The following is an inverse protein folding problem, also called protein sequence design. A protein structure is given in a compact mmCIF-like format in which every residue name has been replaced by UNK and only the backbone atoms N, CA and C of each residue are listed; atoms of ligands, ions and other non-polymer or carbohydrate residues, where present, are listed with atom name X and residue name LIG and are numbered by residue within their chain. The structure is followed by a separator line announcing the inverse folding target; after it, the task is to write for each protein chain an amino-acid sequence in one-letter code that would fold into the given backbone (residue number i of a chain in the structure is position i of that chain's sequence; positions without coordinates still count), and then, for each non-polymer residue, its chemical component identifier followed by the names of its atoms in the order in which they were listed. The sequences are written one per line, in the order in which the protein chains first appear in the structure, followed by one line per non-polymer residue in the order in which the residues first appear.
data_IF_833696308767
#
_entry.id   IF_833696308767
#
_cell.length_a   1.000
_cell.length_b   1.000
_cell.length_c   1.000
_cell.angle_alpha   90.00
_cell.angle_beta   90.00
_cell.angle_gamma   90.00
#
_symmetry.space_group_name_H-M   'P 1'
#
loop_
_entity.id
_entity.type
_entity.pdbx_description
1 polymer ?
#
# COMPACT_ATOMS: atom_id res chain seq x y z
N UNK A 1 -11.81 9.95 4.75
CA UNK A 1 -10.14 10.84 5.59
C UNK A 1 -9.63 11.25 5.03
N UNK A 2 -8.97 12.46 6.22
CA UNK A 2 -8.78 14.01 6.18
C UNK A 2 -7.08 13.93 6.27
N UNK A 3 -6.70 15.10 5.50
CA UNK A 3 -5.46 15.06 6.16
C UNK A 3 -5.14 16.24 6.98
N UNK A 4 -3.96 17.23 6.62
CA UNK A 4 -3.58 18.02 7.97
C UNK A 4 -4.26 19.31 7.38
N UNK A 5 -4.45 19.74 6.29
CA UNK A 5 -5.29 20.93 6.12
C UNK A 5 -6.86 20.48 6.68
N UNK A 6 -7.29 19.25 6.74
CA UNK A 6 -9.11 19.20 6.66
C UNK A 6 -9.48 18.96 5.62
N UNK A 7 -8.72 18.28 4.55
CA UNK A 7 -9.37 18.17 3.14
C UNK A 7 -9.45 16.62 2.90
N UNK A 8 -10.69 16.06 2.13
CA UNK A 8 -10.55 14.66 1.73
C UNK A 8 -9.17 14.09 0.73
N UNK A 9 -8.49 12.79 1.35
CA UNK A 9 -7.85 12.59 0.58
C UNK A 9 -7.16 11.06 0.57
N UNK A 10 -6.59 10.53 0.19
CA UNK A 10 -6.14 9.12 0.52
C UNK A 10 -5.47 8.43 1.56
N UNK A 11 -5.14 7.70 1.49
CA UNK A 11 -4.63 6.28 2.73
C UNK A 11 -3.16 7.16 2.59
N UNK A 12 -2.25 7.28 2.18
CA UNK A 12 -1.26 8.00 2.06
C UNK A 12 -0.90 9.33 2.65
N UNK A 13 -1.73 10.00 2.51
CA UNK A 13 -1.88 11.50 2.79
C UNK A 13 -2.73 11.42 4.59
N UNK A 14 -3.77 10.52 4.74
CA UNK A 14 -4.74 10.55 5.87
C UNK A 14 -3.78 10.99 6.83
N UNK A 15 -4.38 11.23 7.48
CA UNK A 15 -3.78 11.94 9.31
C UNK A 15 -5.27 11.87 10.09
N UNK A 16 -5.96 11.11 9.91
CA UNK A 16 -7.08 11.16 10.83
C UNK A 16 -8.17 10.78 9.86
N UNK A 17 -9.47 9.72 10.33
CA UNK A 17 -10.16 8.92 9.97
C UNK A 17 -11.68 9.53 10.75
N UNK A 18 -12.21 9.99 9.96
CA UNK A 18 -13.34 10.86 10.59
C UNK A 18 -14.86 9.54 10.63
N UNK A 19 -15.09 9.06 11.39
CA UNK A 19 -16.32 7.86 11.66
C UNK A 19 -17.46 8.63 11.74
N UNK A 20 -18.76 8.40 10.94
CA UNK A 20 -19.79 8.69 11.60
C UNK A 20 -20.60 7.74 11.50
N UNK A 21 -20.89 7.32 12.61
CA UNK A 21 -22.49 6.17 13.19
C UNK A 21 -22.95 6.95 14.20
N UNK A 22 -24.19 7.26 13.78
CA UNK A 22 -25.03 8.23 14.96
C UNK A 22 -24.40 9.27 15.50
N UNK A 23 -22.89 9.32 15.67
CA UNK A 23 -22.34 10.61 16.32
C UNK A 23 -20.92 10.61 14.96
N UNK A 24 -20.07 11.75 15.51
CA UNK A 24 -18.75 12.01 14.69
C UNK A 24 -17.96 11.47 16.20
N UNK A 25 -17.15 10.24 15.15
CA UNK A 25 -15.41 9.96 16.15
C UNK A 25 -14.55 10.38 15.40
N UNK A 26 -13.37 10.60 15.71
CA UNK A 26 -12.04 11.02 15.04
C UNK A 26 -11.07 9.86 15.27
N UNK A 27 -10.75 9.18 14.83
CA UNK A 27 -9.38 8.68 15.04
C UNK A 27 -8.23 8.95 14.22
N UNK A 28 -7.22 8.81 15.25
CA UNK A 28 -5.81 9.85 14.41
C UNK A 28 -4.99 8.40 13.97
N UNK A 29 -4.78 8.93 13.00
CA UNK A 29 -4.09 8.03 11.81
C UNK A 29 -2.10 8.30 11.50
N UNK A 30 -2.07 9.08 12.64
CA UNK A 30 -0.74 9.92 12.98
C UNK A 30 0.08 8.54 12.91
N UNK A 31 0.47 7.33 13.65
CA UNK A 31 0.91 7.12 14.25
C UNK A 31 1.05 5.49 13.68
N UNK A 32 -0.21 4.81 13.80
CA UNK A 32 -0.43 3.79 13.10
C UNK A 32 -1.83 3.94 12.25
N UNK A 33 -1.61 4.02 10.31
CA UNK A 33 -2.69 4.18 9.69
C UNK A 33 -3.69 2.70 9.49
N UNK A 34 -3.30 1.98 8.61
CA UNK A 34 -4.16 0.70 8.87
C UNK A 34 -4.55 -0.17 10.29
N UNK A 35 -3.34 -0.23 11.11
CA UNK A 35 -3.37 -0.83 11.98
C UNK A 35 -5.32 -0.08 13.38
N UNK A 36 -5.25 1.13 12.88
CA UNK A 36 -6.42 2.09 13.62
C UNK A 36 -7.66 2.33 12.94
N UNK A 37 -7.68 1.47 11.24
CA UNK A 37 -9.00 1.57 10.80
C UNK A 37 -9.79 0.20 10.88
N UNK A 38 -10.98 0.91 11.67
CA UNK A 38 -11.64 -0.35 11.89
C UNK A 38 -12.21 -0.78 10.77
N UNK A 39 -12.85 -2.00 10.44
CA UNK A 39 -14.12 -2.70 9.67
C UNK A 39 -15.43 -1.91 9.38
N UNK A 40 -14.99 -1.18 8.21
CA UNK A 40 -16.41 0.48 7.54
C UNK A 40 -17.14 -0.20 6.75
N UNK A 41 -18.90 0.10 6.84
CA UNK A 41 -19.40 -0.28 5.64
C UNK A 41 -19.37 0.99 4.14
N UNK A 42 -19.02 2.58 4.58
CA UNK A 42 -18.53 3.09 3.31
C UNK A 42 -17.52 3.99 3.80
N UNK A 43 -16.40 4.04 3.32
CA UNK A 43 -14.75 4.38 3.08
C UNK A 43 -14.72 5.76 2.12
N UNK A 44 -14.93 6.74 2.50
CA UNK A 44 -14.53 7.81 1.48
C UNK A 44 -13.29 8.51 1.77
N UNK A 45 -12.96 8.36 0.63
CA UNK A 45 -11.30 9.61 -0.27
C UNK A 45 -11.28 9.87 -1.07
N UNK A 46 -10.24 10.43 -1.54
CA UNK A 46 -9.89 11.24 -2.98
C UNK A 46 -8.59 10.78 -3.33
N UNK A 47 -8.46 10.33 -4.69
CA UNK A 47 -7.04 9.95 -5.66
C UNK A 47 -6.77 9.12 -4.93
N UNK A 48 -6.88 7.98 -4.75
CA UNK A 48 -6.48 6.63 -4.01
C UNK A 48 -5.80 6.12 -5.21
N UNK A 49 -4.59 5.27 -4.88
CA UNK A 49 -3.57 4.60 -5.74
C UNK A 49 -4.23 3.27 -5.92
N UNK A 50 -4.14 3.00 -6.57
CA UNK A 50 -4.49 1.59 -7.06
C UNK A 50 -4.24 -0.07 -6.12
N UNK A 51 -3.26 0.32 -5.88
CA UNK A 51 -2.54 -0.38 -4.34
C UNK A 51 -3.36 -0.40 -3.34
N UNK A 52 -3.85 1.14 -2.90
CA UNK A 52 -4.57 1.27 -1.80
C UNK A 52 -5.56 0.80 -2.00
N UNK A 53 -6.63 1.10 -2.89
CA UNK A 53 -8.00 0.84 -3.48
C UNK A 53 -8.13 -1.21 -2.90
N UNK A 54 -6.90 -1.53 -3.58
CA UNK A 54 -7.22 -2.90 -2.97
C UNK A 54 -7.00 -3.39 -1.70
N UNK A 55 -6.20 -2.32 -1.11
CA UNK A 55 -5.77 -2.83 0.38
C UNK A 55 -7.12 -2.87 0.88
N UNK A 56 -7.33 -1.41 0.91
CA UNK A 56 -8.70 -0.68 1.61
C UNK A 56 -9.84 -1.96 1.21
N UNK A 57 -10.46 -2.37 0.14
CA UNK A 57 -11.48 -3.09 0.15
C UNK A 57 -11.89 -4.35 1.02
N UNK A 58 -10.26 -4.65 1.84
CA UNK A 58 -10.09 -5.42 3.12
C UNK A 58 -10.95 -5.24 4.27
N UNK A 59 -11.15 -3.65 4.16
CA UNK A 59 -11.67 -2.61 6.00
C UNK A 59 -13.08 -2.24 5.46
N UNK A 60 -13.36 -2.22 4.09
CA UNK A 60 -14.78 -1.68 3.91
C UNK A 60 -15.63 -2.29 2.75
N UNK A 61 -17.00 -2.40 2.98
CA UNK A 61 -17.63 -2.67 2.09
C UNK A 61 -18.05 -2.22 0.40
N UNK A 62 -17.83 -0.73 0.75
CA UNK A 62 -17.74 0.46 -0.18
C UNK A 62 -16.72 1.23 -0.25
N UNK A 63 -15.62 1.38 -0.70
CA UNK A 63 -14.88 2.19 -1.18
C UNK A 63 -15.52 3.26 -1.98
N UNK A 64 -15.24 4.76 -1.97
CA UNK A 64 -15.58 5.90 -2.73
C UNK A 64 -14.52 6.77 -2.85
N UNK A 65 -13.88 6.63 -4.05
CA UNK A 65 -13.29 8.06 -4.39
C UNK A 65 -13.65 8.84 -4.83
N UNK A 66 -13.46 9.95 -4.48
CA UNK A 66 -14.48 11.32 -4.58
C UNK A 66 -15.53 11.18 -5.89
N UNK A 67 -16.71 11.13 -5.82
CA UNK A 67 -17.39 10.99 -7.39
C UNK A 67 -17.56 9.80 -7.56
N UNK A 68 -16.95 8.63 -7.80
CA UNK A 68 -16.89 7.91 -8.51
C UNK A 68 -16.51 6.16 -7.24
N UNK A 69 -17.19 5.01 -7.69
CA UNK A 69 -16.57 3.95 -6.64
C UNK A 69 -15.46 3.54 -7.17
N UNK A 70 -14.47 3.06 -6.60
CA UNK A 70 -13.12 3.07 -6.53
C UNK A 70 -13.18 1.40 -6.85
N UNK A 71 -12.17 1.45 -8.57
CA UNK A 71 -12.00 0.16 -8.76
C UNK A 71 -10.50 -0.12 -9.07
N UNK A 72 -10.61 -1.45 -8.78
CA UNK A 72 -9.15 -1.58 -9.47
C UNK A 72 -8.57 -2.14 -11.07
N UNK A 73 -7.78 -1.92 -11.16
CA UNK A 73 -7.40 -1.54 -12.99
C UNK A 73 -6.45 -2.40 -13.15
N UNK A 74 -6.96 -3.25 -14.10
CA UNK A 74 -5.82 -4.72 -14.21
C UNK A 74 -4.71 -4.15 -14.82
N UNK A 75 -3.31 -3.98 -14.30
CA UNK A 75 -2.05 -3.20 -15.08
C UNK A 75 -1.02 -4.56 -14.71
N UNK A 76 -0.17 -4.18 -16.00
CA UNK A 76 0.50 -5.38 -16.01
C UNK A 76 1.87 -4.40 -15.26
N UNK A 77 2.57 -5.32 -14.64
CA UNK A 77 3.95 -4.72 -13.74
C UNK A 77 4.94 -5.27 -14.96
N UNK A 78 5.60 -4.22 -14.75
CA UNK A 78 7.55 -4.30 -15.44
C UNK A 78 8.49 -5.55 -14.78
N UNK A 79 7.70 -6.02 -14.12
CA UNK A 79 8.49 -6.94 -12.87
C UNK A 79 7.66 -8.64 -13.95
N UNK A 80 8.20 -9.15 -14.45
CA UNK A 80 7.75 -10.68 -15.09
C UNK A 80 7.45 -11.31 -13.64
N UNK A 81 6.06 -12.47 -13.35
CA UNK A 81 5.81 -12.68 -12.53
C UNK A 81 6.89 -13.45 -11.73
N UNK A 82 7.27 -12.86 -10.54
CA UNK A 82 7.91 -12.99 -9.42
C UNK A 82 7.80 -13.91 -8.21
N UNK A 83 8.25 -14.87 -7.85
CA UNK A 83 7.77 -15.68 -6.89
C UNK A 83 8.16 -15.05 -5.47
N UNK A 84 7.09 -14.09 -5.14
CA UNK A 84 6.73 -12.75 -3.91
C UNK A 84 5.43 -12.96 -3.52
N UNK A 85 5.21 -12.04 -1.68
CA UNK A 85 4.56 -11.68 -1.66
C UNK A 85 4.09 -10.14 -2.14
N UNK A 86 3.07 -10.31 -3.07
CA UNK A 86 2.20 -9.18 -3.34
C UNK A 86 1.72 -8.36 -2.38
N UNK A 87 1.56 -7.28 -2.01
CA UNK A 87 1.27 -6.04 -1.59
C UNK A 87 0.63 -5.46 -2.67
N UNK A 88 -0.80 -4.69 -2.76
CA UNK A 88 -1.46 -3.91 -3.71
C UNK A 88 -1.77 -4.25 -5.01
N UNK A 89 -1.62 -5.83 -5.36
CA UNK A 89 -1.13 -6.00 -6.67
C UNK A 89 -1.31 -7.37 -6.68
N UNK A 90 -1.55 -8.30 -7.85
CA UNK A 90 -1.43 -9.24 -8.15
C UNK A 90 -0.67 -10.47 -10.09
N UNK A 91 0.24 -9.61 -9.85
CA UNK A 91 1.69 -9.91 -10.88
C UNK A 91 2.29 -10.62 -9.97
N UNK A 92 2.29 -11.68 -8.93
CA UNK A 92 3.19 -12.70 -9.15
C UNK A 92 2.87 -14.09 -8.62
N UNK A 93 3.43 -15.09 -9.11
CA UNK A 93 3.06 -16.30 -8.64
C UNK A 93 3.11 -16.62 -7.41
N UNK A 94 3.89 -16.05 -6.08
CA UNK A 94 3.36 -16.35 -4.61
C UNK A 94 2.03 -15.45 -4.47
N UNK A 95 2.39 -14.93 -3.19
CA UNK A 95 0.63 -14.96 -2.31
C UNK A 95 0.54 -13.61 -2.50
N UNK A 96 -0.41 -12.99 -3.13
CA UNK A 96 -1.27 -12.03 -3.53
C UNK A 96 -2.75 -11.74 -2.53
N UNK A 97 -2.56 -9.88 -1.95
CA UNK A 97 -3.69 -9.35 -1.18
C UNK A 97 -5.25 -9.58 -1.65
N UNK A 98 -5.43 -10.03 -2.99
CA UNK A 98 -6.47 -10.28 -3.79
C UNK A 98 -7.24 -11.85 -3.44
N UNK A 99 -5.97 -12.51 -3.87
CA UNK A 99 -6.49 -13.97 -3.64
C UNK A 99 -6.75 -14.55 -2.15
N UNK A 100 -6.36 -13.71 -1.17
CA UNK A 100 -6.68 -14.21 -0.07
C UNK A 100 -6.95 -13.39 0.63
N UNK A 101 -7.89 -12.89 1.49
CA UNK A 101 -8.23 -11.84 2.19
C UNK A 101 -7.17 -11.78 3.47
N UNK A 102 -6.52 -10.97 3.23
CA UNK A 102 -5.65 -10.87 4.62
C UNK A 102 -6.05 -9.00 5.19
N UNK A 103 -5.90 -9.19 6.40
CA UNK A 103 -6.05 -7.55 6.95
C UNK A 103 -4.57 -7.30 7.43
N UNK A 104 -3.66 -6.54 7.78
CA UNK A 104 -2.94 -6.05 8.85
C UNK A 104 -3.08 -6.67 10.05
N UNK A 105 -2.11 -7.03 11.21
CA UNK A 105 -1.01 -7.46 10.05
C UNK A 105 -1.17 -8.73 9.48
N UNK A 106 -0.22 -9.26 8.95
CA UNK A 106 -0.32 -10.22 7.79
C UNK A 106 -0.35 -11.66 8.78
N UNK A 107 -0.88 -12.78 8.60
CA UNK A 107 -1.04 -13.87 8.75
C UNK A 107 0.28 -14.75 8.66
N UNK A 108 1.24 -14.57 8.54
CA UNK A 108 2.94 -15.20 8.33
C UNK A 108 3.81 -15.28 9.41
N UNK A 109 4.58 -15.62 9.70
CA UNK A 109 5.63 -16.07 10.19
C UNK A 109 6.73 -15.03 10.21
N UNK A 110 7.58 -14.61 10.98
CA UNK A 110 8.60 -14.10 10.36
C UNK A 110 9.31 -14.74 9.48
N UNK A 111 10.12 -13.73 8.29
CA UNK A 111 10.70 -14.20 7.19
C UNK A 111 10.69 -15.49 6.54
N UNK A 112 9.42 -15.40 6.50
CA UNK A 112 8.63 -16.37 5.63
C UNK A 112 8.97 -16.67 4.05
N UNK A 113 9.37 -15.42 3.63
CA UNK A 113 9.39 -14.91 2.05
C UNK A 113 11.04 -14.50 1.57
N UNK A 114 10.95 -15.51 0.52
CA UNK A 114 12.07 -14.99 -0.14
C UNK A 114 12.54 -13.69 -1.25
N UNK A 115 11.64 -13.00 -1.61
CA UNK A 115 11.11 -11.34 -1.78
C UNK A 115 9.74 -10.87 -1.72
N UNK A 116 9.58 -9.10 -2.10
CA UNK A 116 8.71 -9.07 -2.02
C UNK A 116 7.93 -7.81 -3.01
N UNK A 117 6.83 -7.82 -3.52
CA UNK A 117 6.57 -6.69 -4.24
C UNK A 117 5.14 -5.85 -3.72
N UNK A 118 5.86 -4.11 -3.53
CA UNK A 118 4.79 -3.36 -2.80
C UNK A 118 4.61 -2.30 -4.34
N UNK A 119 3.10 -2.63 -4.35
CA UNK A 119 2.47 -1.85 -5.37
C UNK A 119 1.52 -0.83 -5.05
N UNK A 120 2.06 0.01 -5.47
CA UNK A 120 1.20 1.74 -4.68
C UNK A 120 0.30 1.87 -3.61
N UNK A 121 0.99 1.30 -2.64
CA UNK A 121 0.76 1.26 -1.26
C UNK A 121 1.73 1.99 -0.50
N UNK A 122 1.78 3.52 0.08
CA UNK A 122 2.64 3.85 0.51
C UNK A 122 2.54 4.27 2.35
N UNK A 123 1.86 3.07 2.53
CA UNK A 123 1.71 3.16 3.82
C UNK A 123 3.17 2.37 4.77
N UNK A 124 3.50 2.93 5.98
CA UNK A 124 4.51 2.74 6.76
C UNK A 124 4.21 1.23 7.45
N UNK A 125 3.08 1.11 7.86
CA UNK A 125 2.43 -0.29 8.65
C UNK A 125 2.90 -1.30 7.60
N UNK A 126 2.62 -1.84 6.32
CA UNK A 126 3.11 -2.16 5.14
C UNK A 126 4.48 -2.23 5.10
N UNK A 127 5.41 -1.11 4.94
CA UNK A 127 6.75 -1.41 4.93
C UNK A 127 7.28 -2.09 6.20
N UNK A 128 6.83 -2.18 7.57
CA UNK A 128 7.14 -2.86 8.52
C UNK A 128 6.90 -4.21 8.31
N UNK A 129 5.61 -4.44 7.70
CA UNK A 129 5.16 -5.66 7.71
C UNK A 129 5.62 -7.15 7.01
N UNK A 130 5.77 -6.12 5.45
CA UNK A 130 6.69 -6.67 4.64
C UNK A 130 8.40 -6.67 5.42
N UNK A 131 8.76 -5.90 5.83
CA UNK A 131 10.04 -5.96 6.28
C UNK A 131 10.19 -7.54 7.26
N UNK A 132 8.35 -7.30 8.52
CA UNK A 132 8.87 -8.45 8.97
C UNK A 132 9.04 -10.25 8.61
N UNK A 133 7.88 -10.14 7.42
CA UNK A 133 7.57 -11.38 6.72
C UNK A 133 9.00 -11.77 5.82
N UNK A 134 9.65 -10.68 5.21
CA UNK A 134 10.83 -11.10 4.15
C UNK A 134 11.71 -11.46 4.86
N UNK A 135 12.62 -12.55 4.58
CA UNK A 135 14.09 -12.56 5.16
C UNK A 135 15.00 -11.49 4.94
N UNK A 136 16.16 -11.84 5.68
CA UNK A 136 17.32 -10.81 5.69
C UNK A 136 17.99 -11.19 4.18
N UNK A 137 18.29 -10.30 3.51
CA UNK A 137 19.00 -10.06 2.39
C UNK A 137 18.17 -10.61 1.17
N UNK A 138 17.18 -10.66 1.39
CA UNK A 138 15.64 -10.42 0.15
C UNK A 138 14.99 -9.77 -0.31
N UNK A 139 15.17 -9.35 -1.71
CA UNK A 139 14.54 -8.29 -2.33
C UNK A 139 13.30 -7.78 -2.18
N UNK A 140 12.73 -6.30 -1.76
CA UNK A 140 11.88 -6.08 -2.18
C UNK A 140 11.65 -4.75 -3.03
N UNK A 141 10.70 -4.87 -4.06
CA UNK A 141 10.41 -3.87 -5.11
C UNK A 141 9.19 -3.63 -4.48
N UNK A 142 9.40 -1.83 -4.84
CA UNK A 142 8.44 -0.99 -4.82
C UNK A 142 8.79 -0.21 -5.77
N UNK A 143 6.93 -0.59 -6.21
CA UNK A 143 6.43 0.00 -7.64
C UNK A 143 5.33 1.12 -7.20
N UNK A 144 5.72 1.94 -8.12
CA UNK A 144 4.58 3.17 -8.47
C UNK A 144 4.79 3.68 -10.12
N UNK A 145 2.84 3.65 -10.66
CA UNK A 145 3.02 4.20 -11.55
C UNK A 145 3.57 5.80 -11.32
N UNK A 146 3.85 6.60 -12.74
CA UNK A 146 4.80 7.70 -13.12
C UNK A 146 3.37 8.84 -12.68
N UNK A 147 3.64 10.11 -12.19
CA UNK A 147 2.17 10.81 -11.67
C UNK A 147 1.51 11.14 -12.82
N UNK A 148 2.25 11.34 -13.90
CA UNK A 148 1.53 11.51 -15.49
C UNK A 148 0.31 10.62 -15.64
N UNK A 149 0.57 9.06 -15.04
CA UNK A 149 -0.53 8.07 -15.41
C UNK A 149 -1.46 8.26 -13.96
N UNK A 150 -1.34 8.99 -12.80
CA UNK A 150 -2.34 9.25 -11.62
C UNK A 150 -1.55 8.04 -10.75
N UNK A 151 -0.30 8.24 -10.76
CA UNK A 151 0.56 7.36 -9.71
C UNK A 151 0.77 8.77 -8.64
N UNK A 152 2.28 8.06 -7.60
CA UNK A 152 2.87 8.75 -6.65
C UNK A 152 3.93 9.17 -6.62
N UNK A 153 4.85 10.54 -5.86
CA UNK A 153 5.72 10.70 -6.16
C UNK A 153 6.82 9.45 -5.82
N UNK A 154 7.85 9.12 -7.10
CA UNK A 154 8.67 8.39 -6.41
C UNK A 154 9.73 8.67 -5.43
N UNK A 155 9.79 9.76 -5.15
CA UNK A 155 10.95 10.38 -4.19
C UNK A 155 9.68 10.09 -2.22
N UNK A 156 8.50 9.97 -2.56
CA UNK A 156 7.58 9.60 -1.42
C UNK A 156 7.53 8.03 -1.14
N UNK A 157 8.16 7.17 -1.95
CA UNK A 157 8.39 5.73 -2.39
C UNK A 157 9.84 5.43 -1.30
N UNK A 158 10.14 6.27 -2.10
CA UNK A 158 12.22 6.07 -1.92
C UNK A 158 12.23 6.39 -0.20
N UNK A 159 11.25 7.55 0.15
CA UNK A 159 11.27 7.67 1.76
C UNK A 159 11.01 6.68 2.67
N UNK A 160 9.84 6.48 2.10
CA UNK A 160 9.44 4.86 2.75
C UNK A 160 9.67 3.79 3.16
N UNK A 161 9.74 3.25 1.72
CA UNK A 161 11.12 2.13 1.49
C UNK A 161 12.34 2.29 2.72
N UNK A 162 13.04 2.96 2.13
CA UNK A 162 14.23 3.44 2.74
C UNK A 162 14.03 3.32 4.16
N UNK A 163 13.26 3.14 5.00
CA UNK A 163 12.97 3.42 6.57
C UNK A 163 13.21 1.98 7.19
N UNK A 164 13.29 0.81 6.24
CA UNK A 164 13.60 -0.70 6.22
C UNK A 164 14.40 -1.20 5.77
N UNK A 165 14.57 -0.59 4.36
CA UNK A 165 15.33 -1.43 3.65
C UNK A 165 16.47 -0.58 3.05
N UNK A 166 17.38 -1.14 2.44
CA UNK A 166 18.45 -0.41 2.08
C UNK A 166 18.33 -0.44 0.40
N UNK A 167 17.97 0.99 -0.51
CA UNK A 167 17.70 0.91 -1.35
C UNK A 167 18.94 0.92 -2.00
N UNK A 168 18.80 -0.06 -3.30
CA UNK A 168 20.01 -0.38 -4.12
C UNK A 168 20.21 -0.05 -5.24
N UNK A 169 18.63 0.19 -6.30
CA UNK A 169 18.14 0.69 -7.11
C UNK A 169 17.01 1.35 -7.26
N UNK A 170 17.17 2.44 -8.22
CA UNK A 170 15.93 3.21 -8.50
C UNK A 170 16.09 3.03 -10.17
N UNK A 171 14.79 3.06 -11.17
CA UNK A 171 14.86 3.08 -12.29
C UNK A 171 13.11 3.59 -12.33
N UNK A 172 13.04 4.33 -13.79
CA UNK A 172 12.09 4.42 -14.63
C UNK A 172 11.93 3.22 -15.75
N UNK A 173 10.79 2.87 -15.71
CA UNK A 173 10.48 1.88 -17.04
C UNK A 173 8.41 1.67 -16.93
N UNK A 174 8.46 1.87 -18.32
CA UNK A 174 7.29 1.73 -18.89
C UNK A 174 6.37 2.81 -17.95
N UNK A 175 6.78 3.88 -17.74
CA UNK A 175 5.42 4.85 -16.73
C UNK A 175 5.66 4.10 -15.55
N UNK A 176 6.62 3.14 -14.78
CA UNK A 176 6.63 3.14 -13.60
C UNK A 176 8.03 3.45 -13.03
N UNK A 177 7.72 3.91 -11.72
CA UNK A 177 8.98 3.81 -11.01
C UNK A 177 9.21 2.46 -10.36
N UNK A 178 10.75 1.86 -10.48
CA UNK A 178 10.90 0.57 -9.53
C UNK A 178 11.57 1.01 -8.71
N UNK A 179 11.88 0.89 -7.35
CA UNK A 179 12.62 0.93 -6.51
C UNK A 179 12.83 -0.41 -5.51
N UNK A 180 14.14 -0.41 -6.28
CA UNK A 180 14.87 -2.53 -5.28
C UNK A 180 15.53 -1.95 -4.04
N UNK A 181 14.69 -2.48 -2.89
CA UNK A 181 15.37 -2.64 -1.50
C UNK A 181 15.79 -3.75 -0.95
N UNK A 182 17.03 -3.81 -0.14
CA UNK A 182 17.40 -5.09 0.14
C UNK A 182 17.00 -4.91 2.13
N UNK A 183 16.70 -6.64 2.30
CA UNK A 183 16.13 -6.50 4.06
C UNK A 183 17.72 -6.06 4.51
N UNK A 184 18.02 -5.41 5.55
CA UNK A 184 19.32 -5.22 6.25
C UNK A 184 19.14 -6.17 7.14
N UNK A 185 20.37 -6.87 7.55
CA UNK A 185 20.12 -7.88 8.49
C UNK A 185 19.85 -7.86 10.21
#
# INVERSE_FOLDING_TARGET
MIDSNGEITNLSNAIKLEIIDGSKEIISLAYGKLSDIPKLNVLIGRDFLQGEVLFLKNYTDFLVDKNKLASVIPIRLPLNRQDAICVGTFNCYGVSFKDVIFSYPFPFRDSSFNSAIIFEVLDLDIIREVNRVVKSGSKVYMILRDRLFGGADPLEGLRKLSSKFKVVMVKEKEGFWIIEGVKKG
#
